data_IF_952455307753
#
_entry.id   IF_952455307753
#
_cell.length_a   1.000
_cell.length_b   1.000
_cell.length_c   1.000
_cell.angle_alpha   90.00
_cell.angle_beta   90.00
_cell.angle_gamma   90.00
#
_symmetry.space_group_name_H-M   'P 1'
#
loop_
_entity.id
_entity.type
_entity.pdbx_description
1 polymer ?
#
# COMPACT_ATOMS: atom_id res chain seq x y z
N UNK A 1 -74.32 4.27 -14.07
CA UNK A 1 -73.62 5.46 -14.11
C UNK A 1 -72.88 5.22 -12.88
N UNK A 2 -71.04 4.70 -13.61
CA UNK A 2 -70.25 4.12 -12.54
C UNK A 2 -69.87 6.12 -11.44
N UNK A 3 -69.66 5.53 -10.07
CA UNK A 3 -68.24 5.76 -9.98
C UNK A 3 -67.54 4.63 -8.49
N UNK A 4 -66.53 4.01 -9.30
CA UNK A 4 -65.63 3.65 -8.31
C UNK A 4 -64.32 3.97 -8.08
N UNK A 5 -64.13 5.11 -7.34
CA UNK A 5 -62.52 5.26 -7.14
C UNK A 5 -62.09 5.14 -5.30
N UNK A 6 -61.34 4.67 -4.72
CA UNK A 6 -59.91 4.64 -5.58
C UNK A 6 -59.13 5.28 -4.75
N UNK A 7 -59.05 5.51 -3.28
CA UNK A 7 -58.23 6.10 -2.27
C UNK A 7 -58.03 5.35 -1.03
N UNK A 8 -56.58 4.20 -1.59
CA UNK A 8 -55.77 3.89 -0.13
C UNK A 8 -54.64 5.40 -0.20
N UNK A 9 -54.38 5.26 1.25
CA UNK A 9 -53.37 5.53 1.34
C UNK A 9 -52.76 4.50 2.35
N UNK A 10 -51.55 3.55 1.68
CA UNK A 10 -50.77 2.73 2.32
C UNK A 10 -50.12 3.29 3.71
N UNK A 11 -50.46 2.80 5.07
CA UNK A 11 -50.68 3.24 5.83
C UNK A 11 -49.17 2.11 6.35
N UNK A 12 -47.97 2.97 5.26
CA UNK A 12 -46.39 2.15 5.90
C UNK A 12 -46.05 3.12 7.15
N UNK A 13 -46.69 2.44 8.65
CA UNK A 13 -45.89 2.50 9.58
C UNK A 13 -44.20 2.95 9.43
N UNK A 14 -44.13 3.98 9.09
CA UNK A 14 -42.29 4.19 9.66
C UNK A 14 -42.23 3.57 10.62
N UNK A 15 -41.19 2.35 10.96
CA UNK A 15 -40.83 1.78 12.11
C UNK A 15 -39.72 2.61 11.94
N UNK A 16 -39.91 3.67 13.33
CA UNK A 16 -39.07 4.73 13.54
C UNK A 16 -38.24 3.80 14.25
N UNK A 17 -36.76 3.71 14.34
CA UNK A 17 -35.94 2.85 15.36
C UNK A 17 -35.79 3.91 16.07
N UNK A 18 -36.29 3.78 17.13
CA UNK A 18 -35.86 4.51 18.69
C UNK A 18 -34.89 3.62 19.40
N UNK A 19 -33.56 3.91 19.20
CA UNK A 19 -32.61 2.95 19.60
C UNK A 19 -32.85 3.07 21.07
N UNK A 20 -32.88 1.40 21.18
CA UNK A 20 -33.70 1.53 22.87
C UNK A 20 -32.16 2.22 23.68
N UNK A 21 -32.59 3.34 25.11
CA UNK A 21 -31.24 3.60 25.35
C UNK A 21 -30.44 2.73 25.90
N UNK A 22 -29.76 2.04 25.91
CA UNK A 22 -28.75 1.54 26.22
C UNK A 22 -27.83 1.73 27.00
N UNK A 23 -28.35 1.15 28.58
CA UNK A 23 -28.38 2.23 29.82
C UNK A 23 -26.88 2.87 30.16
N UNK A 24 -25.31 2.24 29.34
CA UNK A 24 -24.43 3.19 29.86
C UNK A 24 -24.38 3.94 28.42
N UNK A 25 -24.18 4.78 29.12
CA UNK A 25 -23.58 6.47 28.39
C UNK A 25 -22.23 6.06 27.23
N UNK A 26 -22.65 5.90 25.86
CA UNK A 26 -22.26 5.74 24.58
C UNK A 26 -20.74 6.60 24.83
N UNK A 27 -20.30 7.27 25.35
CA UNK A 27 -19.62 7.99 25.19
C UNK A 27 -18.01 7.31 26.10
N UNK A 28 -18.21 6.26 27.00
CA UNK A 28 -17.39 5.60 27.54
C UNK A 28 -16.92 4.30 26.11
N UNK A 29 -17.79 4.11 25.77
CA UNK A 29 -17.05 3.38 24.58
C UNK A 29 -16.28 4.03 23.86
N UNK A 30 -16.56 4.93 23.19
CA UNK A 30 -16.27 5.75 22.37
C UNK A 30 -14.68 5.90 23.23
N UNK A 31 -14.56 6.28 24.03
CA UNK A 31 -13.17 6.84 25.02
C UNK A 31 -12.21 5.41 25.12
N UNK A 32 -12.68 4.59 25.71
CA UNK A 32 -12.25 3.55 26.18
C UNK A 32 -11.64 3.14 24.58
N UNK A 33 -12.69 2.81 23.26
CA UNK A 33 -11.93 2.37 22.09
C UNK A 33 -10.74 3.43 21.31
N UNK A 34 -11.06 4.82 21.40
CA UNK A 34 -10.00 5.71 21.25
C UNK A 34 -8.69 5.60 21.96
N UNK A 35 -8.45 5.34 23.13
CA UNK A 35 -7.71 5.12 24.28
C UNK A 35 -6.69 3.48 23.73
N UNK A 36 -7.72 2.51 23.39
CA UNK A 36 -7.15 1.21 23.17
C UNK A 36 -6.78 0.96 21.60
N UNK A 37 -6.82 1.93 20.89
CA UNK A 37 -6.24 2.66 19.34
C UNK A 37 -5.60 3.31 19.53
N UNK A 38 -5.25 4.18 19.84
CA UNK A 38 -4.21 5.03 20.20
C UNK A 38 -3.05 4.37 20.84
N UNK A 39 -3.14 3.31 21.80
CA UNK A 39 -2.34 2.38 22.15
C UNK A 39 -1.60 1.58 21.37
N UNK A 40 -2.61 1.13 20.30
CA UNK A 40 -2.28 0.23 19.83
C UNK A 40 -1.31 0.64 18.36
N UNK A 41 -2.07 1.87 17.93
CA UNK A 41 -0.92 2.89 16.78
C UNK A 41 0.24 3.01 17.33
N UNK A 42 0.46 3.37 18.78
CA UNK A 42 1.91 3.79 19.44
C UNK A 42 2.66 2.32 18.92
N UNK A 43 1.90 1.20 19.61
CA UNK A 43 3.07 -0.28 19.45
C UNK A 43 3.27 -0.37 18.03
N UNK A 44 2.24 0.32 16.99
CA UNK A 44 2.36 -0.96 15.78
C UNK A 44 3.68 0.53 14.75
N UNK A 45 3.10 1.65 15.43
CA UNK A 45 4.31 2.63 14.96
C UNK A 45 5.56 2.23 15.46
N UNK A 46 5.81 2.18 16.09
CA UNK A 46 7.41 1.40 17.27
C UNK A 46 8.06 0.32 16.54
N UNK A 47 7.17 -0.34 16.11
CA UNK A 47 7.42 -1.77 16.05
C UNK A 47 7.55 -1.60 14.45
N UNK A 48 6.96 -0.77 13.64
CA UNK A 48 7.48 -0.71 12.16
C UNK A 48 8.79 0.36 11.95
N UNK A 49 9.15 1.36 12.64
CA UNK A 49 9.93 1.99 12.70
C UNK A 49 11.20 0.86 13.37
N UNK A 50 11.35 0.14 14.38
CA UNK A 50 12.50 -0.85 14.19
C UNK A 50 12.42 -1.54 12.98
N UNK A 51 11.26 -2.39 12.65
CA UNK A 51 11.48 -3.19 11.47
C UNK A 51 12.48 -2.22 10.53
N UNK A 52 11.90 -1.22 10.05
CA UNK A 52 12.32 -0.23 9.02
C UNK A 52 13.66 -0.30 9.44
N UNK A 53 14.11 0.41 10.56
CA UNK A 53 15.53 0.47 10.90
C UNK A 53 16.48 -0.69 11.13
N UNK A 54 15.71 -1.36 11.55
CA UNK A 54 16.66 -2.87 11.41
C UNK A 54 16.40 -3.80 10.15
N UNK A 55 15.93 -3.60 9.22
CA UNK A 55 15.86 -4.46 7.78
C UNK A 55 17.03 -3.28 7.44
N UNK A 56 16.92 -1.74 7.32
CA UNK A 56 18.00 -0.98 6.54
C UNK A 56 19.55 -1.11 7.16
N UNK A 57 19.58 -1.67 8.26
CA UNK A 57 20.84 -1.41 8.71
C UNK A 57 21.36 -3.00 8.48
N UNK A 58 20.25 -3.84 8.40
CA UNK A 58 20.94 -5.33 7.84
C UNK A 58 21.36 -5.35 5.94
N UNK A 59 20.61 -4.58 5.24
CA UNK A 59 20.94 -4.30 3.50
C UNK A 59 22.41 -3.57 3.82
N UNK A 60 22.60 -2.69 4.96
CA UNK A 60 23.60 -1.59 4.95
C UNK A 60 24.50 -3.17 5.03
N UNK A 61 24.67 -3.20 6.49
CA UNK A 61 25.92 -4.72 6.92
C UNK A 61 26.23 -5.64 5.45
N UNK A 62 25.11 -5.67 4.93
CA UNK A 62 25.37 -6.84 3.66
C UNK A 62 25.70 -6.26 2.79
N UNK A 63 25.17 -5.02 2.22
CA UNK A 63 25.80 -4.93 1.18
C UNK A 63 26.61 -3.04 0.75
N UNK A 64 26.81 -2.79 1.87
CA UNK A 64 27.80 -1.85 1.94
C UNK A 64 27.24 -0.43 1.93
N UNK A 65 27.83 0.42 2.14
CA UNK A 65 27.33 2.19 1.60
C UNK A 65 26.88 2.50 0.15
N UNK A 66 27.27 1.78 -0.35
CA UNK A 66 27.81 2.18 -1.80
C UNK A 66 26.65 1.78 -2.91
N UNK A 67 25.25 0.71 -2.61
CA UNK A 67 24.37 0.46 -2.93
C UNK A 67 23.44 1.57 -3.21
N UNK A 68 22.84 2.30 -4.02
CA UNK A 68 22.01 2.84 -3.81
C UNK A 68 20.69 2.29 -4.03
N UNK A 69 19.98 3.23 -2.90
CA UNK A 69 18.70 2.08 -1.99
C UNK A 69 17.31 2.29 -2.97
N UNK A 70 17.07 3.03 -4.17
CA UNK A 70 16.16 2.75 -4.96
C UNK A 70 16.51 2.92 -5.97
N UNK A 71 15.58 2.42 -7.25
CA UNK A 71 15.65 3.04 -9.14
C UNK A 71 16.05 4.35 -9.41
N UNK A 72 15.46 5.37 -8.32
CA UNK A 72 15.97 6.61 -8.50
C UNK A 72 17.54 6.94 -8.70
N UNK A 73 18.42 6.44 -7.43
CA UNK A 73 19.41 6.58 -7.05
C UNK A 73 20.50 5.99 -7.64
N UNK A 74 19.87 4.60 -8.26
CA UNK A 74 20.48 3.54 -8.94
C UNK A 74 20.39 4.49 -10.37
N UNK A 75 19.88 4.84 -11.32
CA UNK A 75 19.81 5.94 -12.42
C UNK A 75 20.85 6.88 -12.20
N UNK A 76 21.16 7.50 -11.12
CA UNK A 76 21.83 8.64 -10.84
C UNK A 76 23.37 8.35 -10.80
N UNK A 77 23.49 6.88 -9.83
CA UNK A 77 24.77 6.21 -9.65
C UNK A 77 25.38 5.97 -11.69
N UNK A 78 24.34 5.44 -11.62
CA UNK A 78 25.01 4.87 -12.99
C UNK A 78 25.23 6.01 -14.19
N UNK A 79 24.51 7.46 -14.35
CA UNK A 79 24.89 8.24 -15.06
C UNK A 79 25.93 8.99 -14.59
N UNK A 80 26.53 9.28 -13.18
CA UNK A 80 27.57 9.51 -12.72
C UNK A 80 28.70 8.43 -12.62
N UNK A 81 28.53 7.13 -13.31
CA UNK A 81 30.09 6.58 -13.26
C UNK A 81 30.17 5.84 -11.93
N UNK A 82 29.86 5.58 -10.84
CA UNK A 82 29.67 5.79 -9.27
C UNK A 82 29.41 4.22 -9.22
N UNK A 83 28.55 3.35 -9.84
CA UNK A 83 28.55 1.96 -9.93
C UNK A 83 29.74 1.02 -10.07
N UNK A 84 29.85 0.31 -9.05
CA UNK A 84 30.79 -0.92 -9.28
C UNK A 84 30.80 -1.70 -10.14
N UNK A 85 31.44 -2.52 -10.89
CA UNK A 85 31.62 -3.26 -11.77
C UNK A 85 30.95 -4.45 -11.86
N UNK A 86 31.00 -4.77 -10.57
CA UNK A 86 29.94 -5.61 -10.01
C UNK A 86 28.79 -5.50 -9.76
N UNK A 87 28.11 -4.51 -9.30
CA UNK A 87 26.51 -4.20 -9.45
C UNK A 87 26.30 -4.35 -11.21
N UNK A 88 27.04 -3.35 -11.65
CA UNK A 88 26.64 -3.48 -13.33
C UNK A 88 26.44 -5.24 -13.91
N UNK A 89 27.38 -5.69 -13.53
CA UNK A 89 27.12 -7.26 -13.83
C UNK A 89 25.86 -7.77 -13.37
N UNK A 90 25.58 -7.90 -11.70
CA UNK A 90 24.80 -8.41 -11.40
C UNK A 90 23.23 -7.53 -12.10
N UNK A 91 23.21 -6.66 -12.43
CA UNK A 91 22.01 -5.77 -13.11
C UNK A 91 21.71 -6.74 -14.62
N UNK A 92 22.79 -6.77 -15.11
CA UNK A 92 23.00 -7.36 -16.26
C UNK A 92 22.52 -8.83 -16.05
N UNK A 93 22.70 -9.90 -15.04
CA UNK A 93 22.71 -11.00 -14.96
C UNK A 93 21.30 -11.22 -14.49
N UNK A 94 20.71 -10.09 -13.76
CA UNK A 94 19.13 -9.84 -13.48
C UNK A 94 18.38 -9.53 -14.86
N UNK A 95 18.69 -8.89 -15.53
CA UNK A 95 17.91 -8.67 -16.77
C UNK A 95 17.96 -9.32 -17.76
N UNK A 96 18.91 -10.32 -17.82
CA UNK A 96 19.22 -11.56 -19.01
C UNK A 96 18.51 -12.39 -17.89
N UNK A 97 17.86 -12.64 -16.84
CA UNK A 97 16.92 -14.18 -16.36
C UNK A 97 15.77 -13.85 -16.46
N UNK A 98 15.57 -12.10 -16.59
CA UNK A 98 13.79 -11.70 -16.31
C UNK A 98 13.32 -11.68 -18.34
N UNK A 99 14.42 -11.29 -18.90
CA UNK A 99 14.20 -11.68 -20.47
C UNK A 99 13.92 -13.39 -20.55
N UNK A 100 14.77 -13.86 -20.37
CA UNK A 100 14.38 -15.37 -20.26
C UNK A 100 13.70 -15.91 -19.48
N UNK A 101 12.67 -15.19 -18.84
CA UNK A 101 11.60 -16.19 -17.85
C UNK A 101 10.50 -15.58 -18.13
N UNK A 102 10.12 -14.01 -18.27
CA UNK A 102 9.56 -12.94 -18.45
C UNK A 102 8.90 -12.40 -20.09
N UNK A 103 10.14 -12.49 -20.89
CA UNK A 103 10.22 -11.88 -22.27
C UNK A 103 10.31 -13.07 -23.72
N UNK A 104 9.09 -13.16 -23.88
CA UNK A 104 9.55 -14.20 -25.19
C UNK A 104 9.48 -13.55 -25.92
N UNK A 105 9.46 -11.75 -26.11
CA UNK A 105 9.57 -11.26 -27.34
C UNK A 105 9.68 -9.79 -27.00
N UNK A 106 11.28 -8.81 -27.55
CA UNK A 106 11.86 -8.40 -27.82
C UNK A 106 11.29 -6.90 -27.27
N UNK A 107 10.16 -6.89 -28.19
CA UNK A 107 9.15 -5.60 -28.34
C UNK A 107 8.53 -4.96 -26.26
N UNK A 108 8.45 -6.18 -26.09
CA UNK A 108 7.91 -6.25 -24.65
C UNK A 108 9.03 -5.69 -23.24
N UNK A 109 9.83 -5.72 -23.80
CA UNK A 109 11.38 -5.44 -22.85
C UNK A 109 11.58 -3.71 -23.10
N UNK A 110 11.53 -3.43 -24.75
CA UNK A 110 11.99 -2.18 -24.77
C UNK A 110 11.30 -0.99 -23.45
N UNK A 111 9.73 -1.19 -23.94
CA UNK A 111 9.23 -0.08 -23.36
C UNK A 111 9.15 -0.15 -21.72
N UNK A 112 9.74 -1.03 -20.74
CA UNK A 112 9.74 -1.24 -19.39
C UNK A 112 11.51 -0.34 -19.31
N UNK A 113 12.36 -0.66 -20.34
CA UNK A 113 13.26 0.35 -20.25
C UNK A 113 13.47 1.43 -20.48
N UNK A 114 12.46 1.72 -21.25
CA UNK A 114 12.71 3.33 -22.20
C UNK A 114 11.59 4.17 -21.80
N UNK A 115 10.63 3.51 -20.81
CA UNK A 115 9.36 3.96 -20.50
C UNK A 115 8.81 5.42 -21.87
N UNK A 116 8.48 4.84 -22.71
CA UNK A 116 7.67 5.48 -23.78
C UNK A 116 6.21 4.51 -23.49
N UNK A 117 5.22 5.08 -23.49
CA UNK A 117 3.64 4.91 -23.67
C UNK A 117 3.19 4.54 -25.22
N UNK A 118 2.61 3.55 -25.54
CA UNK A 118 1.74 3.14 -26.78
C UNK A 118 1.11 4.25 -26.54
#
# INVERSE_FOLDING_TARGET
MSETNGEGPSNRERVQFVPKPTGKPYWRLRLYNAIVHASLAKTMTAFTVIWVSGWNLSMWYAYGFDRPWNNFMWRIYKKEGKLSDEMIRKENASVAYLHSKFIKTQEDALWMIKGDPK
#
